data_IF_292118620498
#
_entry.id   IF_292118620498
#
_cell.length_a   1.000
_cell.length_b   1.000
_cell.length_c   1.000
_cell.angle_alpha   90.00
_cell.angle_beta   90.00
_cell.angle_gamma   90.00
#
_symmetry.space_group_name_H-M   'P 1'
#
loop_
_entity.id
_entity.type
_entity.pdbx_description
1 polymer ?
#
# COMPACT_ATOMS: atom_id res chain seq x y z
N UNK A 1 7.75 5.22 -10.62
CA UNK A 1 9.37 5.14 -10.32
C UNK A 1 9.85 6.58 -10.26
N UNK A 2 10.98 7.11 -10.19
CA UNK A 2 11.50 8.27 -10.26
C UNK A 2 12.08 9.13 -11.64
N UNK A 3 10.72 9.81 -11.94
CA UNK A 3 10.61 10.72 -12.71
C UNK A 3 11.22 12.26 -12.52
N UNK A 4 11.58 11.97 -11.26
CA UNK A 4 11.91 13.57 -11.01
C UNK A 4 13.04 13.59 -9.99
N UNK A 5 13.90 13.02 -11.22
CA UNK A 5 15.68 13.20 -10.77
C UNK A 5 15.94 14.66 -10.22
N UNK A 6 15.79 15.42 -8.98
CA UNK A 6 16.12 16.35 -8.14
C UNK A 6 17.67 16.13 -8.22
N UNK A 7 18.26 16.55 -9.03
CA UNK A 7 19.86 16.07 -9.06
C UNK A 7 20.04 16.03 -6.93
N UNK A 8 20.09 15.34 -6.61
CA UNK A 8 20.76 15.06 -5.27
C UNK A 8 22.57 16.10 -5.43
N UNK A 9 22.28 16.86 -5.04
CA UNK A 9 23.52 17.60 -4.37
C UNK A 9 24.69 16.42 -3.20
N UNK A 10 25.40 16.51 -3.21
CA UNK A 10 26.37 15.92 -2.36
C UNK A 10 25.91 15.51 -1.16
N UNK A 11 24.28 15.66 -0.74
CA UNK A 11 24.01 15.44 0.63
C UNK A 11 24.24 14.38 1.37
N UNK A 12 23.69 14.05 2.34
CA UNK A 12 23.46 12.59 3.17
C UNK A 12 22.11 12.33 2.76
N UNK A 13 21.91 11.11 2.86
CA UNK A 13 20.39 10.93 2.63
C UNK A 13 19.31 9.62 3.66
N UNK A 14 18.51 9.68 4.53
CA UNK A 14 18.56 7.96 5.06
C UNK A 14 16.91 7.90 3.77
N UNK A 15 16.91 6.53 4.04
CA UNK A 15 15.90 5.45 3.44
C UNK A 15 15.18 4.63 4.57
N UNK A 16 13.98 4.82 5.03
CA UNK A 16 13.58 3.81 6.32
C UNK A 16 11.75 3.20 5.52
N UNK A 17 11.73 1.85 5.85
CA UNK A 17 10.98 1.47 5.62
C UNK A 17 10.58 -0.28 5.71
N UNK A 18 9.11 -0.33 5.78
CA UNK A 18 8.73 -1.59 5.89
C UNK A 18 7.93 -2.41 4.73
N UNK A 19 8.52 -3.59 4.02
CA UNK A 19 7.38 -4.29 3.01
C UNK A 19 6.80 -5.40 3.54
N UNK A 20 5.88 -5.87 3.42
CA UNK A 20 5.25 -7.04 3.80
C UNK A 20 4.56 -7.57 2.59
N UNK A 21 4.79 -9.24 2.18
CA UNK A 21 3.75 -9.73 1.26
C UNK A 21 3.58 -11.00 2.16
N UNK A 22 1.98 -11.21 2.09
CA UNK A 22 1.46 -12.47 2.35
C UNK A 22 1.17 -13.03 1.17
N UNK A 23 1.99 -14.57 1.46
CA UNK A 23 1.28 -15.79 -0.06
C UNK A 23 0.11 -16.66 1.14
N UNK A 24 -0.87 -16.55 1.63
CA UNK A 24 -1.12 -17.87 2.37
C UNK A 24 -1.70 -18.98 1.37
N UNK A 25 -1.22 -20.27 1.78
CA UNK A 25 -1.52 -21.18 1.76
C UNK A 25 -3.08 -21.53 1.10
N UNK A 26 -3.89 -21.50 1.61
CA UNK A 26 -5.24 -21.68 1.62
C UNK A 26 -6.02 -20.31 0.42
N UNK A 27 -5.68 -20.89 -1.37
CA UNK A 27 -5.85 -19.99 -2.21
C UNK A 27 -7.26 -19.36 -2.05
N UNK A 28 -8.45 -19.08 -1.52
CA UNK A 28 -9.28 -18.69 -0.94
C UNK A 28 -9.06 -17.04 0.09
N UNK A 29 -7.61 -17.09 0.73
CA UNK A 29 -7.51 -16.08 0.74
C UNK A 29 -6.14 -15.09 0.46
N UNK A 30 -6.90 -14.29 -0.09
CA UNK A 30 -5.92 -13.72 -0.75
C UNK A 30 -4.18 -13.34 -0.42
N UNK A 31 -3.77 -12.84 -1.57
CA UNK A 31 -2.21 -12.59 -1.69
C UNK A 31 -2.72 -10.90 -1.36
N UNK A 32 -2.07 -10.39 -0.45
CA UNK A 32 -1.70 -9.04 -0.40
C UNK A 32 -0.26 -8.71 0.26
N UNK A 33 0.04 -7.36 -0.40
CA UNK A 33 0.98 -6.48 0.06
C UNK A 33 1.13 -5.14 0.58
N UNK A 34 2.27 -5.09 1.04
CA UNK A 34 1.83 -3.32 1.89
C UNK A 34 3.16 -3.31 2.11
N UNK A 35 3.42 -2.11 1.82
CA UNK A 35 5.10 -1.01 1.42
C UNK A 35 4.87 0.46 2.40
N UNK A 36 5.21 0.64 3.78
CA UNK A 36 5.39 2.26 4.01
C UNK A 36 6.73 2.46 4.10
N UNK A 37 7.01 4.11 3.58
CA UNK A 37 8.55 4.60 3.86
C UNK A 37 8.40 5.81 4.06
N UNK A 38 9.26 6.12 4.72
CA UNK A 38 9.80 7.49 4.87
C UNK A 38 11.79 7.90 4.03
N UNK A 39 11.80 8.72 3.34
CA UNK A 39 12.86 9.12 2.71
C UNK A 39 13.08 10.86 3.49
N UNK A 40 14.52 10.86 3.63
CA UNK A 40 14.70 12.01 4.24
C UNK A 40 16.28 12.47 3.66
N UNK A 41 16.60 14.56 3.63
CA UNK A 41 17.57 14.32 2.88
C UNK A 41 17.79 15.38 4.28
N UNK A 42 19.20 15.25 3.90
CA UNK A 42 20.24 16.13 5.40
C UNK A 42 20.59 17.08 4.80
N UNK A 43 20.88 18.45 5.38
CA UNK A 43 21.64 19.42 5.02
C UNK A 43 23.31 19.13 5.76
N UNK A 44 24.38 19.96 5.70
CA UNK A 44 25.66 19.73 5.73
C UNK A 44 25.88 19.66 7.54
N UNK A 45 25.15 20.11 8.12
CA UNK A 45 24.88 20.01 9.86
C UNK A 45 24.11 18.95 10.13
N UNK A 46 24.00 17.81 9.54
CA UNK A 46 22.80 16.77 9.81
C UNK A 46 21.58 17.17 10.18
N UNK A 47 20.96 18.24 9.98
CA UNK A 47 18.99 18.67 10.08
C UNK A 47 18.91 18.05 9.50
N UNK A 48 17.28 17.94 8.83
CA UNK A 48 16.75 17.39 8.03
C UNK A 48 15.87 18.32 7.04
N UNK A 49 16.50 18.40 5.69
CA UNK A 49 16.66 19.59 4.89
C UNK A 49 15.14 19.28 4.15
N UNK A 50 14.87 18.32 3.97
CA UNK A 50 13.52 18.02 3.25
C UNK A 50 13.37 16.27 3.42
N UNK A 51 12.02 15.68 2.94
CA UNK A 51 11.90 14.56 3.50
C UNK A 51 10.41 14.46 2.86
N UNK A 52 10.08 12.96 2.06
CA UNK A 52 8.56 12.96 1.40
C UNK A 52 8.50 11.06 2.31
N UNK A 53 7.25 10.84 2.01
CA UNK A 53 6.68 9.50 2.53
C UNK A 53 5.81 8.92 1.21
N UNK A 54 5.61 7.61 1.52
CA UNK A 54 5.60 6.40 0.57
C UNK A 54 4.73 6.01 1.13
N UNK A 55 3.66 4.90 -0.13
CA UNK A 55 3.72 3.43 0.91
C UNK A 55 2.78 2.88 0.35
N UNK A 56 1.41 1.87 0.60
CA UNK A 56 -0.03 1.77 0.24
C UNK A 56 0.37 0.35 0.46
N UNK A 57 -1.02 -0.53 -0.07
CA UNK A 57 -1.31 -1.70 -0.04
C UNK A 57 -2.55 -2.27 -1.13
N UNK A 58 -1.80 -3.41 -1.38
CA UNK A 58 -3.33 -4.06 -2.03
C UNK A 58 -3.63 -5.68 -2.18
N UNK A 59 -4.80 -5.79 -3.32
CA UNK A 59 -5.31 -7.12 -2.74
C UNK A 59 -4.77 -8.22 -4.01
N UNK A 60 -4.44 -9.29 -4.52
CA UNK A 60 -4.19 -10.10 -5.14
C UNK A 60 -5.20 -11.40 -4.89
N UNK A 61 -6.69 -11.41 -4.94
CA UNK A 61 -7.28 -12.47 -4.63
C UNK A 61 -7.31 -13.49 -5.82
N UNK A 62 -7.18 -15.24 -5.48
CA UNK A 62 -7.35 -16.07 -6.64
C UNK A 62 -8.54 -16.13 -6.76
N UNK A 63 -9.34 -15.98 -5.80
CA UNK A 63 -11.17 -16.28 -6.18
C UNK A 63 -11.77 -14.53 -5.25
N UNK A 64 -11.99 -14.07 -6.35
CA UNK A 64 -12.34 -12.82 -5.95
C UNK A 64 -14.08 -12.68 -5.10
N UNK A 65 -13.61 -12.79 -3.91
CA UNK A 65 -15.20 -12.76 -3.39
C UNK A 65 -15.59 -10.79 -3.36
N UNK A 66 -16.77 -11.06 -4.17
CA UNK A 66 -17.44 -9.33 -3.75
C UNK A 66 -17.54 -8.65 -2.89
N UNK A 67 -18.22 -9.52 -1.42
CA UNK A 67 -17.67 -8.62 -0.13
C UNK A 67 -16.55 -8.46 0.29
N UNK A 68 -15.64 -9.34 0.41
CA UNK A 68 -14.39 -9.13 0.48
C UNK A 68 -13.63 -7.71 -0.36
N UNK A 69 -13.83 -7.52 -1.50
CA UNK A 69 -13.65 -6.76 -2.12
C UNK A 69 -14.00 -5.42 -1.74
N UNK A 70 -15.09 -5.20 -1.33
CA UNK A 70 -16.14 -4.11 -1.21
C UNK A 70 -15.51 -3.48 0.43
N UNK A 71 -15.53 -4.78 1.42
CA UNK A 71 -14.98 -4.40 2.75
C UNK A 71 -13.75 -3.52 2.60
N UNK A 72 -12.45 -4.60 1.81
CA UNK A 72 -11.49 -3.68 1.80
C UNK A 72 -11.11 -2.30 1.06
N UNK A 73 -12.06 -1.79 -0.01
CA UNK A 73 -12.35 -0.71 0.14
C UNK A 73 -12.95 0.48 0.66
N UNK A 74 -14.16 0.21 0.93
CA UNK A 74 -14.78 0.69 1.80
C UNK A 74 -14.15 1.49 3.52
N UNK A 75 -12.88 -0.28 3.76
CA UNK A 75 -12.70 0.36 5.37
C UNK A 75 -11.20 1.00 4.67
N UNK A 76 -10.60 1.27 3.73
CA UNK A 76 -9.33 2.14 3.19
C UNK A 76 -9.66 3.39 2.81
N UNK A 77 -11.34 3.62 2.39
CA UNK A 77 -11.91 5.17 2.00
C UNK A 77 -12.68 5.42 3.73
N UNK A 78 -13.10 4.79 4.33
CA UNK A 78 -13.21 5.29 5.75
C UNK A 78 -12.18 6.16 6.50
N UNK A 79 -10.97 5.25 6.44
CA UNK A 79 -9.85 5.40 7.22
C UNK A 79 -9.12 7.12 6.27
N UNK A 80 -8.99 6.91 5.09
CA UNK A 80 -8.55 7.85 4.46
C UNK A 80 -9.51 9.10 4.88
N UNK A 81 -10.51 9.08 4.42
CA UNK A 81 -11.46 10.84 4.35
C UNK A 81 -11.42 10.80 5.85
N UNK A 82 -10.89 10.65 6.74
CA UNK A 82 -10.47 11.32 8.19
C UNK A 82 -9.20 11.76 8.09
N UNK A 83 -8.25 11.92 7.22
CA UNK A 83 -7.33 12.57 7.11
C UNK A 83 -7.65 13.74 5.69
N UNK A 84 -8.49 13.47 5.02
CA UNK A 84 -8.63 14.48 3.79
C UNK A 84 -9.26 13.33 2.69
N UNK A 85 -10.91 13.76 2.27
CA UNK A 85 -11.70 13.33 1.47
C UNK A 85 -10.91 13.11 0.00
N UNK A 86 -10.34 13.39 -0.82
CA UNK A 86 -10.04 13.26 -1.68
C UNK A 86 -8.95 12.31 -1.82
N UNK A 87 -8.18 11.71 -0.43
CA UNK A 87 -7.07 11.29 -0.71
C UNK A 87 -7.30 9.20 -1.06
N UNK A 88 -8.94 9.03 -0.79
CA UNK A 88 -8.87 7.70 -1.36
C UNK A 88 -9.10 7.36 -2.73
N UNK A 89 -10.19 8.50 -3.06
CA UNK A 89 -9.80 8.55 -4.41
C UNK A 89 -8.38 9.06 -5.83
N UNK A 90 -7.54 9.82 -4.87
CA UNK A 90 -6.64 9.81 -5.48
C UNK A 90 -5.47 8.53 -5.76
N UNK A 91 -5.33 7.99 -4.08
CA UNK A 91 -4.46 7.19 -3.56
C UNK A 91 -5.20 5.76 -4.47
N UNK A 92 -5.95 5.65 -4.42
CA UNK A 92 -7.04 4.12 -5.38
C UNK A 92 -6.46 4.42 -6.72
N UNK A 93 -6.50 5.63 -7.57
CA UNK A 93 -6.36 5.74 -8.95
C UNK A 93 -5.16 5.52 -8.86
N UNK A 94 -3.70 5.92 -8.08
CA UNK A 94 -2.61 6.06 -8.72
C UNK A 94 -1.84 4.65 -8.23
N UNK A 95 -2.82 3.19 -7.20
CA UNK A 95 -2.51 1.33 -6.85
C UNK A 95 -3.13 1.26 -7.80
N UNK A 96 -3.98 1.85 -9.30
CA UNK A 96 -4.44 1.10 -10.46
C UNK A 96 -3.59 1.02 -11.30
N UNK A 97 -3.31 2.79 -11.63
CA UNK A 97 -1.98 3.18 -12.53
C UNK A 97 -0.76 2.40 -12.10
N UNK A 98 -0.10 2.23 -11.07
CA UNK A 98 1.17 1.83 -10.61
C UNK A 98 0.84 0.27 -10.89
N UNK A 99 0.10 -0.07 -10.83
CA UNK A 99 0.07 -1.71 -10.24
C UNK A 99 -1.01 -2.22 -12.06
N UNK A 100 -0.43 -1.17 -13.37
CA UNK A 100 -1.38 -1.20 -14.37
C UNK A 100 -0.09 -2.44 -15.29
N UNK A 101 -0.70 -3.85 -15.42
CA UNK A 101 0.02 -4.71 -16.24
C UNK A 101 0.29 -4.32 -18.34
N UNK A 102 0.94 -3.24 -18.66
CA UNK A 102 0.80 -3.11 -20.17
C UNK A 102 0.31 -4.49 -20.68
N UNK A 103 1.26 -5.48 -21.19
CA UNK A 103 1.39 -6.45 -21.68
C UNK A 103 0.46 -7.36 -21.59
N UNK A 104 -0.17 -7.41 -20.56
CA UNK A 104 -1.24 -7.97 -20.08
C UNK A 104 -2.82 -7.28 -20.46
N UNK A 105 -2.97 -5.92 -20.43
CA UNK A 105 -3.83 -5.06 -20.40
C UNK A 105 -4.77 -5.15 -19.39
N UNK A 106 -4.15 -5.39 -18.18
CA UNK A 106 -4.72 -5.42 -16.79
C UNK A 106 -4.18 -5.14 -15.26
N UNK A 107 -4.81 -4.52 -14.71
CA UNK A 107 -4.50 -4.19 -13.19
C UNK A 107 -4.20 -5.61 -12.52
N UNK A 108 -3.10 -5.35 -11.71
CA UNK A 108 -2.52 -6.40 -10.38
C UNK A 108 -4.11 -6.58 -9.49
N UNK A 109 -4.62 -7.54 -9.33
CA UNK A 109 -5.59 -7.81 -8.24
C UNK A 109 -6.55 -6.88 -8.08
N UNK A 110 -7.09 -6.57 -7.36
CA UNK A 110 -8.68 -5.75 -7.12
C UNK A 110 -7.89 -4.49 -6.57
N UNK A 111 -6.78 -3.73 -6.38
CA UNK A 111 -6.14 -2.89 -5.80
C UNK A 111 -6.30 -2.85 -4.45
N UNK A 112 -6.25 -1.14 -3.99
CA UNK A 112 -5.92 -0.95 -2.62
C UNK A 112 -6.17 0.44 -2.71
N UNK A 113 -5.01 0.98 -1.84
CA UNK A 113 -3.98 2.61 -2.46
C UNK A 113 -2.46 2.45 -2.36
N UNK A 114 -2.26 3.51 -3.11
CA UNK A 114 -1.06 3.58 -3.22
C UNK A 114 -0.70 5.79 -3.61
N UNK A 115 0.36 5.71 -3.06
CA UNK A 115 0.62 7.08 -2.59
C UNK A 115 2.13 7.49 -2.81
N UNK A 116 3.08 8.35 -3.32
CA UNK A 116 4.60 8.64 -2.89
C UNK A 116 4.53 9.84 -3.50
N UNK A 117 5.76 10.24 -3.00
CA UNK A 117 6.19 12.01 -2.58
C UNK A 117 5.52 12.94 -2.16
N UNK A 118 4.53 12.07 -1.00
CA UNK A 118 3.63 13.31 -0.27
C UNK A 118 4.66 13.85 0.76
N UNK A 119 4.37 14.99 0.51
CA UNK A 119 4.66 16.21 1.42
C UNK A 119 3.73 16.85 2.24
N UNK A 120 2.89 16.73 2.27
CA UNK A 120 1.47 17.76 2.67
C UNK A 120 1.13 18.02 4.09
N UNK A 121 2.59 16.77 5.44
CA UNK A 121 1.95 16.52 6.50
C UNK A 121 3.66 16.85 7.25
N UNK A 122 3.29 17.11 8.15
CA UNK A 122 4.63 17.30 8.80
C UNK A 122 5.28 16.19 8.89
N UNK A 123 6.54 16.27 9.24
CA UNK A 123 7.38 14.97 9.80
C UNK A 123 6.60 13.98 10.35
N UNK A 124 6.32 14.27 11.70
CA UNK A 124 5.97 13.80 12.73
C UNK A 124 4.48 13.37 11.95
N UNK A 125 3.48 14.11 11.91
CA UNK A 125 2.53 13.42 11.29
C UNK A 125 2.54 12.50 10.08
N UNK A 126 3.59 12.53 9.20
CA UNK A 126 3.84 12.18 8.43
C UNK A 126 4.16 10.43 8.91
N UNK A 127 5.11 10.56 9.87
CA UNK A 127 5.27 8.81 10.21
C UNK A 127 4.04 8.74 10.86
N UNK A 128 2.88 9.12 11.94
CA UNK A 128 2.23 9.09 12.09
C UNK A 128 0.89 8.22 11.19
N UNK A 129 1.06 8.73 9.87
CA UNK A 129 0.37 8.65 9.31
C UNK A 129 0.78 7.09 8.18
N UNK A 130 1.81 6.78 8.17
CA UNK A 130 2.84 5.63 8.21
C UNK A 130 1.99 4.50 8.41
N UNK A 131 1.83 4.40 10.43
CA UNK A 131 1.72 3.66 11.31
C UNK A 131 0.38 3.40 11.15
N UNK A 132 -0.53 4.56 10.72
CA UNK A 132 -1.53 4.26 10.96
C UNK A 132 -2.19 3.43 9.13
N UNK A 133 -1.11 3.54 8.21
CA UNK A 133 -1.31 3.07 7.00
C UNK A 133 -1.13 0.95 7.23
N UNK A 134 -0.05 1.15 7.84
CA UNK A 134 0.03 -0.42 8.08
C UNK A 134 -0.76 -0.88 9.05
N UNK A 135 -1.04 -0.31 10.34
CA UNK A 135 -2.60 -0.50 11.27
C UNK A 135 -3.87 -1.20 10.60
N UNK A 136 -4.18 -0.21 9.58
CA UNK A 136 -5.34 -0.35 8.92
C UNK A 136 -4.92 -1.12 7.42
N UNK A 137 -4.13 -1.57 7.21
CA UNK A 137 -3.86 -2.98 5.81
C UNK A 137 -3.77 -4.24 7.54
N UNK A 138 -3.43 -4.73 8.42
CA UNK A 138 -3.55 -5.43 8.92
C UNK A 138 -4.62 -5.65 9.26
N UNK A 139 -5.89 -4.59 9.93
CA UNK A 139 -6.73 -4.74 10.16
C UNK A 139 -7.76 -5.59 9.07
N UNK A 140 -7.68 -4.63 8.38
CA UNK A 140 -8.61 -5.10 6.90
C UNK A 140 -8.26 -6.27 6.25
N UNK A 141 -6.83 -6.81 6.18
CA UNK A 141 -6.17 -8.14 5.86
C UNK A 141 -6.55 -9.11 6.81
N UNK A 142 -6.70 -8.87 7.75
CA UNK A 142 -6.73 -10.14 9.25
C UNK A 142 -7.68 -10.64 9.15
N UNK A 143 -9.20 -9.09 8.97
CA UNK A 143 -10.56 -10.08 8.84
C UNK A 143 -10.83 -10.69 7.66
N UNK A 144 -10.21 -10.74 6.29
CA UNK A 144 -10.40 -10.93 5.45
C UNK A 144 -9.72 -12.67 5.26
N UNK A 145 -8.41 -12.61 5.92
CA UNK A 145 -8.26 -13.76 6.16
C UNK A 145 -8.32 -15.04 7.16
N UNK A 146 -9.23 -14.53 8.64
CA UNK A 146 -9.59 -15.31 9.54
C UNK A 146 -10.93 -15.75 8.88
N UNK A 147 -11.62 -15.03 7.86
CA UNK A 147 -12.71 -15.68 7.80
C UNK A 147 -12.60 -16.63 6.05
N UNK A 148 -11.77 -16.82 5.91
CA UNK A 148 -11.40 -17.71 4.51
C UNK A 148 -9.87 -18.77 4.83
N UNK A 149 -9.16 -18.17 6.11
CA UNK A 149 -7.96 -19.53 6.30
C UNK A 149 -8.74 -20.93 6.16
N UNK A 150 -10.19 -21.11 7.07
CA UNK A 150 -10.27 -22.27 7.24
C UNK A 150 -11.70 -23.11 5.75
N UNK A 151 -11.42 -22.13 4.42
CA UNK A 151 -12.45 -22.86 3.50
C UNK A 151 -11.60 -23.94 3.19
N UNK A 152 -12.52 -24.84 2.83
CA UNK A 152 -12.23 -26.07 1.99
C UNK A 152 -11.54 -25.94 0.36
N UNK A 153 -11.06 -26.58 0.04
CA UNK A 153 -10.55 -26.41 -1.11
C UNK A 153 -9.42 -27.53 -1.92
N UNK A 154 -9.73 -27.71 -3.28
CA UNK A 154 -9.08 -28.63 -3.87
C UNK A 154 -7.49 -28.51 -4.06
N UNK A 155 -6.79 -29.25 -4.48
CA UNK A 155 -5.11 -28.96 -4.99
C UNK A 155 -5.29 -28.54 -6.40
N UNK A 156 -6.03 -28.98 -6.96
CA UNK A 156 -6.59 -28.52 -8.38
C UNK A 156 -6.74 -26.91 -8.52
N UNK A 157 -7.31 -26.15 -7.43
CA UNK A 157 -7.08 -24.44 -7.03
C UNK A 157 -5.62 -24.27 -7.04
N UNK A 158 -4.50 -25.03 -6.37
CA UNK A 158 -3.14 -24.62 -6.10
C UNK A 158 -2.69 -24.36 -7.22
N UNK A 159 -2.77 -25.48 -8.64
CA UNK A 159 -2.16 -25.69 -9.79
C UNK A 159 -2.72 -24.77 -11.27
N UNK A 160 -3.08 -23.94 -10.84
CA UNK A 160 -3.30 -22.61 -11.49
C UNK A 160 -2.48 -21.75 -11.46
#
# INVERSE_FOLDING_TARGET
>A
ALKNKKKLSNGKFSAMGVSVISHPKNPHVPTSHMNVRLFCLFDSDDNIKDWWIGGGYDLTPYLPYSDDIKDWHKQAKHFLDSFDETYYKNFSKECNDYFYIPHRKERRGVGGIFFDNEKDLSIENSLSFLENVAKQYLNSYLKIASKRKDTEYSLSLIHI
#
